data_IF_707625684165
#
_entry.id   IF_707625684165
#
_cell.length_a   1.000
_cell.length_b   1.000
_cell.length_c   1.000
_cell.angle_alpha   90.00
_cell.angle_beta   90.00
_cell.angle_gamma   90.00
#
_symmetry.space_group_name_H-M   'P 1'
#
loop_
_entity.id
_entity.type
_entity.pdbx_description
1 polymer ?
#
# COMPACT_ATOMS: atom_id res chain seq x y z
N UNK A 1 10.45 26.49 10.01
CA UNK A 1 10.46 24.70 10.28
C UNK A 1 9.84 24.60 9.00
N UNK A 2 10.67 23.62 8.80
CA UNK A 2 10.27 22.50 7.60
C UNK A 2 9.69 21.56 8.00
N UNK A 3 8.22 21.02 7.63
CA UNK A 3 7.45 20.03 7.84
C UNK A 3 8.36 18.84 6.86
N UNK A 4 8.61 17.66 7.22
CA UNK A 4 8.69 16.64 7.48
C UNK A 4 7.68 15.39 6.93
N UNK A 5 8.31 14.23 5.75
CA UNK A 5 7.60 13.76 6.04
C UNK A 5 7.68 12.45 6.31
N UNK A 6 6.73 12.06 7.06
CA UNK A 6 7.27 10.90 8.23
C UNK A 6 6.21 9.57 7.68
N UNK A 7 6.78 8.80 8.33
CA UNK A 7 6.12 7.27 7.91
C UNK A 7 6.19 6.09 8.66
N UNK A 8 4.94 5.89 9.41
CA UNK A 8 4.22 5.50 10.35
C UNK A 8 3.33 4.39 9.90
N UNK A 9 2.86 3.30 10.92
CA UNK A 9 1.73 2.46 10.74
C UNK A 9 0.52 2.85 11.46
N UNK A 10 -0.52 2.97 10.30
CA UNK A 10 -1.69 3.34 11.07
C UNK A 10 -2.18 2.80 12.49
N UNK A 11 -2.94 3.89 13.13
CA UNK A 11 -3.65 3.66 14.34
C UNK A 11 -5.40 3.61 14.25
N UNK A 12 -5.53 3.14 15.16
CA UNK A 12 -7.31 3.21 15.24
C UNK A 12 -7.51 4.92 14.72
N UNK A 13 -7.10 5.56 15.68
CA UNK A 13 -7.77 6.94 15.79
C UNK A 13 -7.45 7.80 13.87
N UNK A 14 -6.66 6.88 13.35
CA UNK A 14 -6.60 7.19 11.50
C UNK A 14 -7.66 6.79 10.98
N UNK A 15 -8.82 6.03 11.58
CA UNK A 15 -9.92 5.77 10.73
C UNK A 15 -10.59 6.62 10.05
N UNK A 16 -10.98 7.34 10.43
CA UNK A 16 -11.67 8.65 9.64
C UNK A 16 -10.79 9.28 8.44
N UNK A 17 -9.86 9.94 9.03
CA UNK A 17 -8.52 10.27 7.95
C UNK A 17 -8.43 9.64 7.01
N UNK A 18 -8.27 8.33 7.29
CA UNK A 18 -7.50 7.22 5.96
C UNK A 18 -8.66 7.07 5.00
N UNK A 19 -10.38 6.86 5.52
CA UNK A 19 -11.25 6.88 4.47
C UNK A 19 -11.51 7.95 3.57
N UNK A 20 -10.83 8.99 4.05
CA UNK A 20 -11.15 10.76 3.27
C UNK A 20 -9.82 10.44 2.89
N UNK A 21 -8.64 9.88 2.94
CA UNK A 21 -7.52 9.81 1.96
C UNK A 21 -8.21 8.84 0.98
N UNK A 22 -8.79 7.70 1.29
CA UNK A 22 -8.83 6.78 0.37
C UNK A 22 -10.24 7.12 -0.75
N UNK A 23 -10.94 8.47 -0.39
CA UNK A 23 -11.74 9.04 -1.46
C UNK A 23 -11.04 9.87 -2.58
N UNK A 24 -10.25 10.38 -1.94
CA UNK A 24 -9.47 11.39 -2.18
C UNK A 24 -8.81 10.37 -3.37
N UNK A 25 -8.17 9.69 -3.50
CA UNK A 25 -7.39 8.78 -4.06
C UNK A 25 -8.22 8.06 -5.02
N UNK A 26 -9.39 7.74 -4.98
CA UNK A 26 -10.26 7.11 -6.11
C UNK A 26 -10.36 8.17 -6.44
N UNK A 27 -10.50 9.11 -6.98
CA UNK A 27 -10.64 10.39 -7.10
C UNK A 27 -9.78 10.91 -8.53
N UNK A 28 -8.61 10.48 -7.92
CA UNK A 28 -7.04 11.05 -8.65
C UNK A 28 -6.98 10.25 -9.92
N UNK A 29 -7.20 8.84 -9.26
CA UNK A 29 -6.31 7.96 -10.38
C UNK A 29 -7.67 6.79 -10.32
N UNK A 30 -7.79 6.71 -11.63
CA UNK A 30 -8.43 4.99 -12.33
C UNK A 30 -7.70 4.16 -12.09
N UNK A 31 -6.17 4.23 -11.58
CA UNK A 31 -5.36 3.00 -11.66
C UNK A 31 -5.65 2.22 -9.94
N UNK A 32 -6.35 3.03 -9.19
CA UNK A 32 -6.58 2.68 -7.66
C UNK A 32 -8.08 2.22 -7.58
N UNK A 33 -7.82 0.83 -7.25
CA UNK A 33 -9.35 0.40 -7.23
C UNK A 33 -9.65 -0.15 -5.41
N UNK A 34 -10.39 0.34 -5.06
CA UNK A 34 -10.57 0.05 -3.49
C UNK A 34 -12.31 -1.03 -3.95
N UNK A 35 -12.33 -2.01 -3.68
CA UNK A 35 -13.70 -3.10 -3.53
C UNK A 35 -14.63 -2.48 -2.86
N UNK A 36 -14.46 -1.82 -2.33
CA UNK A 36 -15.83 -1.25 -1.47
C UNK A 36 -16.84 -0.12 -1.93
N UNK A 37 -17.55 0.14 -1.43
CA UNK A 37 -18.59 1.28 -1.43
C UNK A 37 -18.22 2.07 -0.47
N UNK A 38 -17.08 3.25 -0.14
CA UNK A 38 -16.09 3.82 1.12
C UNK A 38 -17.26 4.70 1.40
N UNK A 39 -18.53 5.18 0.88
CA UNK A 39 -19.82 5.79 2.01
C UNK A 39 -20.45 5.22 2.97
N UNK A 40 -20.14 3.73 2.13
CA UNK A 40 -20.80 2.37 3.61
C UNK A 40 -20.01 2.38 4.78
N UNK A 41 -18.65 2.89 4.59
CA UNK A 41 -17.96 2.80 5.54
C UNK A 41 -17.51 3.88 6.91
N UNK A 42 -17.76 3.27 8.19
CA UNK A 42 -17.85 4.60 9.12
C UNK A 42 -15.87 4.73 9.55
N UNK A 43 -15.97 5.99 10.41
CA UNK A 43 -14.65 6.23 10.98
C UNK A 43 -14.57 4.62 11.97
N UNK A 44 -15.19 4.54 12.60
CA UNK A 44 -15.20 3.52 13.33
C UNK A 44 -14.80 2.07 12.97
N UNK A 45 -15.97 1.72 12.02
CA UNK A 45 -15.59 0.00 11.24
C UNK A 45 -14.11 0.31 10.52
N UNK A 46 -13.60 1.61 10.38
CA UNK A 46 -12.07 1.33 9.89
C UNK A 46 -11.37 1.62 10.74
N UNK A 47 -11.44 2.00 12.25
CA UNK A 47 -10.75 2.14 13.27
C UNK A 47 -10.76 0.77 13.57
N UNK A 48 -11.47 -0.65 13.46
CA UNK A 48 -11.36 -1.84 13.65
C UNK A 48 -10.76 -2.14 13.04
N UNK A 49 -10.81 -2.17 11.86
CA UNK A 49 -10.08 -2.72 10.82
C UNK A 49 -8.54 -2.55 10.89
N UNK A 50 -8.21 -1.43 11.51
CA UNK A 50 -7.28 -0.63 11.79
C UNK A 50 -6.46 -1.90 12.84
N UNK A 51 -7.23 -1.92 14.05
CA UNK A 51 -7.02 -2.58 15.20
C UNK A 51 -6.49 -4.05 14.92
N UNK A 52 -7.59 -4.78 13.93
CA UNK A 52 -7.51 -5.87 13.34
C UNK A 52 -5.96 -6.40 13.06
N UNK A 53 -5.89 -5.57 11.87
CA UNK A 53 -4.35 -5.27 10.82
C UNK A 53 -3.30 -5.08 12.43
N UNK A 54 -3.36 -4.44 12.98
CA UNK A 54 -2.45 -3.94 13.94
C UNK A 54 -2.02 -5.54 14.86
N UNK A 55 -2.51 -6.63 15.11
CA UNK A 55 -2.46 -7.24 16.17
C UNK A 55 -2.29 -8.61 14.94
N UNK A 56 -2.43 -8.45 13.61
CA UNK A 56 -2.12 -9.69 12.82
C UNK A 56 -0.79 -9.69 12.44
N UNK A 57 -0.04 -10.46 12.12
CA UNK A 57 1.15 -10.96 11.50
C UNK A 57 1.50 -11.10 9.96
N UNK A 58 0.43 -10.96 8.76
CA UNK A 58 -0.46 -11.15 7.80
C UNK A 58 -0.82 -10.11 7.29
N UNK A 59 -1.24 -9.15 7.92
CA UNK A 59 -2.01 -7.64 7.13
C UNK A 59 -1.05 -6.45 7.53
N UNK A 60 -0.87 -5.31 6.83
CA UNK A 60 -0.48 -3.98 7.54
C UNK A 60 -0.79 -2.74 6.64
N UNK A 61 -0.92 -1.76 7.36
CA UNK A 61 -1.51 -0.37 7.15
C UNK A 61 -0.69 0.18 7.64
N UNK A 62 0.01 0.92 6.24
CA UNK A 62 1.20 2.48 7.14
C UNK A 62 0.70 3.87 6.25
N UNK A 63 1.12 4.53 6.94
CA UNK A 63 0.61 5.82 6.32
C UNK A 63 1.96 6.81 6.13
N UNK A 64 2.04 7.71 5.28
CA UNK A 64 2.61 8.53 5.22
C UNK A 64 2.10 9.94 5.54
N UNK A 65 2.88 10.89 6.62
CA UNK A 65 2.18 12.11 6.77
C UNK A 65 2.79 13.28 6.73
N UNK A 66 2.45 14.36 6.45
CA UNK A 66 3.21 16.09 6.26
C UNK A 66 2.63 16.47 6.85
N UNK A 67 3.22 17.30 8.20
CA UNK A 67 2.56 17.45 9.15
C UNK A 67 1.83 16.42 9.91
N UNK A 68 0.46 17.31 10.06
CA UNK A 68 -1.23 15.94 10.56
C UNK A 68 -1.77 15.88 9.40
N UNK A 69 -1.48 15.90 7.83
CA UNK A 69 -1.97 14.90 6.84
C UNK A 69 -1.65 13.97 6.81
N UNK A 70 -2.55 13.20 6.28
CA UNK A 70 -2.09 11.75 5.32
C UNK A 70 -2.45 12.39 3.84
N UNK A 71 -0.58 11.88 3.42
CA UNK A 71 -0.99 12.13 2.14
C UNK A 71 -0.16 10.85 0.73
N UNK A 72 -0.26 9.65 1.91
CA UNK A 72 -0.27 7.92 1.02
C UNK A 72 -0.46 7.20 1.50
N UNK A 73 -0.32 5.88 1.47
CA UNK A 73 -0.45 4.87 2.30
C UNK A 73 -0.35 3.38 1.32
N UNK A 74 0.50 2.51 2.77
CA UNK A 74 0.66 1.27 1.70
C UNK A 74 -0.04 0.29 2.64
N UNK A 75 -0.87 -0.78 1.87
CA UNK A 75 -1.37 -2.14 2.67
C UNK A 75 -0.69 -3.45 2.10
N UNK A 76 -1.08 -4.12 2.85
CA UNK A 76 -0.85 -5.60 2.83
C UNK A 76 -1.47 -6.54 3.36
N UNK A 77 -2.34 -6.76 1.98
CA UNK A 77 -3.45 -7.96 2.54
C UNK A 77 -3.60 -9.44 2.24
N UNK A 78 -3.15 -9.89 3.31
CA UNK A 78 -3.46 -11.49 3.24
C UNK A 78 -4.34 -11.88 2.28
N UNK A 79 -3.51 -12.52 1.15
CA UNK A 79 -4.40 -13.23 0.15
C UNK A 79 -4.30 -14.36 -0.03
N UNK A 80 -3.49 -15.36 0.37
CA UNK A 80 -3.45 -17.27 0.16
C UNK A 80 -2.63 -17.44 1.27
N UNK A 81 -2.76 -18.08 2.17
CA UNK A 81 -1.23 -18.85 3.36
C UNK A 81 -0.48 -17.35 3.74
N UNK A 82 0.63 -17.74 3.62
CA UNK A 82 1.78 -17.19 3.58
C UNK A 82 2.11 -15.75 2.18
N UNK A 83 1.39 -15.79 1.52
CA UNK A 83 1.38 -14.67 0.29
C UNK A 83 0.44 -13.45 0.86
N UNK A 84 0.85 -11.85 0.30
CA UNK A 84 0.50 -10.84 1.11
C UNK A 84 0.54 -10.00 -0.13
N UNK A 85 -0.66 -9.24 -0.74
CA UNK A 85 -0.62 -8.19 -1.77
C UNK A 85 -0.80 -7.06 -1.34
N UNK A 86 0.13 -6.17 -1.97
CA UNK A 86 0.68 -4.70 -1.84
C UNK A 86 -0.03 -4.23 -2.44
N UNK A 87 -0.62 -2.80 -1.69
CA UNK A 87 -1.08 -1.59 -2.18
C UNK A 87 -0.21 -0.30 -2.26
N UNK A 88 -0.10 0.51 -2.78
CA UNK A 88 0.33 1.83 -2.32
C UNK A 88 -0.31 3.16 -3.15
N UNK A 89 -0.06 4.06 -2.77
CA UNK A 89 -1.14 5.69 -3.05
C UNK A 89 -0.29 6.76 -2.73
N UNK A 90 0.29 7.47 -2.89
CA UNK A 90 0.22 8.86 -2.84
C UNK A 90 -0.90 10.06 -3.49
N UNK A 91 -0.97 10.80 -3.13
CA UNK A 91 -1.70 12.24 -3.29
C UNK A 91 -1.06 12.89 -4.78
N UNK A 92 -1.76 13.04 -5.91
CA UNK A 92 -1.47 13.87 -7.03
C UNK A 92 -0.04 14.75 -6.62
N UNK A 93 -0.16 15.80 -5.25
CA UNK A 93 0.47 17.06 -4.97
C UNK A 93 1.98 16.61 -4.39
N UNK A 94 1.99 15.11 -4.34
CA UNK A 94 3.03 14.59 -3.15
C UNK A 94 3.75 13.93 -4.18
N UNK A 95 3.66 13.46 -5.69
CA UNK A 95 3.97 12.56 -6.25
C UNK A 95 5.39 13.03 -6.68
N UNK A 96 6.79 11.74 -7.11
CA UNK A 96 7.80 12.64 -7.16
C UNK A 96 8.96 12.85 -6.18
N UNK A 97 8.43 12.69 -4.97
CA UNK A 97 9.32 12.94 -3.70
C UNK A 97 9.98 11.83 -3.10
N UNK A 98 9.83 10.41 -3.78
CA UNK A 98 10.00 9.42 -3.26
C UNK A 98 9.33 8.75 -2.80
N UNK A 99 8.48 8.85 -1.80
CA UNK A 99 6.84 8.59 -1.02
C UNK A 99 7.02 7.26 -0.90
N UNK A 100 6.37 7.40 -2.31
CA UNK A 100 6.13 5.73 -2.56
C UNK A 100 6.66 4.78 -2.33
N UNK A 101 8.36 5.08 -3.12
CA UNK A 101 9.57 4.65 -2.81
C UNK A 101 9.34 3.77 -0.88
N UNK A 102 9.47 4.62 -0.52
CA UNK A 102 9.97 4.64 0.85
C UNK A 102 8.67 4.24 1.64
N UNK A 103 7.24 3.90 1.31
CA UNK A 103 6.50 3.44 1.75
C UNK A 103 6.65 1.74 1.49
N UNK A 104 6.63 1.61 0.15
CA UNK A 104 7.34 0.03 -0.04
C UNK A 104 8.44 -0.30 0.39
N UNK A 105 9.26 0.17 1.09
CA UNK A 105 10.62 -0.23 1.92
C UNK A 105 10.37 -0.10 3.46
N UNK A 106 9.02 0.11 3.85
CA UNK A 106 8.69 0.08 4.75
C UNK A 106 7.67 -1.29 4.94
N UNK A 107 7.11 -1.54 4.30
CA UNK A 107 6.30 -2.68 3.36
C UNK A 107 7.00 -3.90 3.69
N UNK A 108 8.24 -3.57 2.72
CA UNK A 108 9.15 -4.84 2.77
C UNK A 108 10.17 -5.11 3.88
N UNK A 109 10.49 -4.20 4.90
CA UNK A 109 10.90 -4.54 6.45
C UNK A 109 9.90 -5.01 7.18
N UNK A 110 8.52 -4.89 7.06
CA UNK A 110 7.64 -4.88 7.91
C UNK A 110 7.30 -6.39 7.54
N UNK A 111 7.89 -7.20 6.29
CA UNK A 111 7.44 -8.06 5.92
C UNK A 111 8.85 -9.17 5.97
N UNK A 112 9.83 -8.87 5.82
CA UNK A 112 11.43 -9.62 6.55
C UNK A 112 11.07 -9.55 7.79
N UNK A 113 10.64 -8.41 8.85
CA UNK A 113 11.34 -8.29 10.35
C UNK A 113 9.87 -8.99 11.12
N UNK A 114 8.52 -8.80 10.83
CA UNK A 114 7.78 -8.88 11.59
C UNK A 114 6.50 -9.78 10.77
N UNK A 115 6.45 -10.08 9.88
CA UNK A 115 5.40 -10.93 9.38
C UNK A 115 5.61 -12.40 9.48
N UNK A 116 4.65 -12.89 8.82
CA UNK A 116 4.68 -14.34 8.64
C UNK A 116 4.79 -14.95 7.17
N UNK A 117 4.65 -13.90 6.20
CA UNK A 117 4.84 -13.88 4.76
C UNK A 117 5.77 -14.18 4.03
N UNK A 118 5.80 -15.27 3.65
CA UNK A 118 6.86 -15.45 2.25
C UNK A 118 7.39 -15.00 1.04
N UNK A 119 5.70 -14.29 1.01
CA UNK A 119 5.96 -13.65 -0.53
C UNK A 119 4.99 -12.36 -0.61
N UNK A 120 5.42 -10.95 -0.73
CA UNK A 120 4.46 -10.06 -1.49
C UNK A 120 4.56 -9.95 -3.27
N UNK A 121 3.04 -9.64 -3.24
CA UNK A 121 2.75 -9.73 -5.06
C UNK A 121 2.17 -8.44 -5.29
N UNK A 122 2.15 -7.56 -6.53
CA UNK A 122 1.38 -6.42 -6.85
C UNK A 122 0.85 -6.84 -8.48
N UNK A 123 -0.21 -5.82 -8.83
CA UNK A 123 -0.14 -5.81 -10.31
C UNK A 123 -0.36 -4.38 -10.61
N UNK A 124 0.18 -4.34 -11.85
CA UNK A 124 0.32 -2.63 -11.47
C UNK A 124 -0.11 -2.45 -13.43
N UNK A 125 -0.40 -1.68 -13.78
CA UNK A 125 -0.94 -1.61 -15.30
C UNK A 125 0.52 -1.13 -16.01
N UNK A 126 1.18 -1.83 -16.62
CA UNK A 126 2.47 -1.90 -17.85
C UNK A 126 2.57 -0.30 -18.06
N UNK A 127 1.75 0.48 -18.31
CA UNK A 127 1.88 1.90 -19.15
C UNK A 127 2.00 2.57 -17.65
N UNK A 128 2.07 2.40 -16.47
CA UNK A 128 2.43 3.52 -15.10
C UNK A 128 3.96 2.86 -14.84
N UNK A 129 4.68 3.55 -15.92
CA UNK A 129 6.48 3.49 -15.94
C UNK A 129 6.86 4.00 -14.77
N UNK A 130 6.56 5.28 -13.84
CA UNK A 130 6.70 5.63 -12.84
C UNK A 130 6.44 4.53 -11.64
N UNK A 131 5.17 4.05 -11.51
CA UNK A 131 5.58 2.69 -10.82
C UNK A 131 6.04 1.43 -10.84
N UNK A 132 6.12 0.79 -11.79
CA UNK A 132 7.01 0.32 -12.37
C UNK A 132 8.71 0.49 -11.92
N UNK A 133 9.12 1.54 -12.28
CA UNK A 133 10.40 2.16 -11.64
C UNK A 133 10.40 1.63 -10.31
N UNK A 134 9.62 2.22 -9.98
CA UNK A 134 10.05 2.20 -7.96
C UNK A 134 9.30 0.63 -7.41
N UNK A 135 8.85 -0.17 -7.89
CA UNK A 135 8.72 -1.41 -7.85
C UNK A 135 9.98 -2.55 -8.10
N UNK A 136 10.08 -2.03 -9.15
CA UNK A 136 11.92 -2.86 -9.54
C UNK A 136 12.97 -2.45 -8.59
N UNK A 137 12.80 -1.34 -8.29
CA UNK A 137 13.75 -0.37 -7.63
C UNK A 137 14.16 -1.12 -6.16
N UNK A 138 12.83 -1.56 -5.80
CA UNK A 138 12.93 -1.95 -4.38
C UNK A 138 12.96 -3.62 -4.36
N UNK A 139 12.98 -4.63 -5.68
CA UNK A 139 13.57 -5.93 -5.57
C UNK A 139 12.38 -7.00 -6.40
N UNK A 140 11.42 -5.94 -6.80
CA UNK A 140 9.85 -6.81 -6.93
C UNK A 140 10.56 -7.41 -8.51
N UNK A 141 9.84 -8.39 -9.59
CA UNK A 141 10.50 -8.61 -10.34
C UNK A 141 9.19 -9.58 -11.20
N UNK A 142 9.07 -9.49 -12.11
CA UNK A 142 7.82 -9.66 -12.91
C UNK A 142 8.03 -10.92 -13.34
N UNK A 143 5.61 -11.78 -12.75
CA UNK A 143 5.95 -13.07 -12.43
C UNK A 143 4.71 -13.33 -13.86
N UNK A 144 3.80 -12.18 -14.12
CA UNK A 144 2.91 -12.59 -15.49
C UNK A 144 2.84 -11.46 -16.01
N UNK A 145 2.35 -11.67 -17.52
CA UNK A 145 1.18 -10.35 -17.92
C UNK A 145 -0.28 -10.90 -18.59
N UNK A 146 -0.73 -9.92 -18.10
CA UNK A 146 -2.19 -10.35 -18.77
C UNK A 146 -3.19 -9.43 -18.99
N UNK A 147 -4.23 -8.83 -19.96
CA UNK A 147 -5.08 -8.35 -19.70
C UNK A 147 -6.48 -7.99 -18.95
N UNK A 148 -6.82 -7.30 -17.60
CA UNK A 148 -7.76 -6.84 -17.39
C UNK A 148 -8.25 -5.60 -17.79
N UNK A 149 -9.45 -5.69 -18.49
CA UNK A 149 -10.51 -4.91 -18.81
C UNK A 149 -9.74 -3.74 -19.86
N UNK A 150 -9.22 -4.51 -20.54
CA UNK A 150 -8.66 -4.42 -21.77
C UNK A 150 -7.36 -3.77 -22.00
N UNK A 151 -6.95 -3.76 -20.68
CA UNK A 151 -5.82 -2.87 -20.13
C UNK A 151 -4.90 -3.96 -19.84
N UNK A 152 -3.29 -3.92 -20.23
CA UNK A 152 -2.34 -4.86 -19.70
C UNK A 152 -1.62 -4.53 -18.19
N UNK A 153 -1.70 -5.50 -18.11
CA UNK A 153 -1.02 -5.55 -16.53
C UNK A 153 0.31 -6.34 -15.89
N UNK A 154 1.16 -5.96 -15.36
CA UNK A 154 2.14 -6.67 -14.94
C UNK A 154 1.50 -6.98 -13.29
N UNK A 155 2.05 -8.02 -13.21
CA UNK A 155 1.84 -8.86 -11.51
C UNK A 155 3.48 -9.16 -11.25
N UNK A 156 3.72 -8.93 -10.71
CA UNK A 156 5.15 -8.61 -9.97
C UNK A 156 5.37 -9.55 -8.35
N UNK A 157 6.13 -9.92 -8.11
CA UNK A 157 6.57 -10.39 -6.77
C UNK A 157 7.74 -10.21 -5.79
N UNK A 158 7.71 -10.42 -4.92
CA UNK A 158 8.76 -10.33 -3.89
C UNK A 158 9.03 -11.10 -2.63
N UNK A 159 10.25 -11.98 -3.01
CA UNK A 159 10.16 -13.00 -2.46
C UNK A 159 10.42 -12.73 -0.55
N UNK A 160 10.11 -12.98 0.05
CA UNK A 160 10.72 -12.62 1.17
C UNK A 160 11.96 -13.10 2.31
N UNK A 161 13.05 -12.94 2.34
CA UNK A 161 13.68 -13.42 2.94
C UNK A 161 13.50 -14.00 4.41
N UNK A 162 13.80 -14.90 5.12
CA UNK A 162 13.46 -15.81 5.72
C UNK A 162 14.73 -15.59 6.92
N UNK A 163 14.44 -15.09 8.64
CA UNK A 163 15.70 -14.99 9.19
C UNK A 163 15.89 -16.47 9.50
N UNK A 164 17.09 -16.72 9.61
CA UNK A 164 16.83 -18.25 10.64
C UNK A 164 17.20 -18.51 11.89
#
# INVERSE_FOLDING_TARGET
VTEEVDFRLAEPSDGQAILDLLKVLQGESDTFLVDSDLDDITGDDEAQQINLINHSRTNLMAVATYGSELIGIVTVDNIDRTVGEVGVAVLAGYQGYSIGTNLMELAIDWAKDFSSLDQLVLTVFSKNEPALHVYYKVGFHDTDIFFQDGREVVRMAFDVPKKD
#
